data_IF_695808546204
#
_entry.id   IF_695808546204
#
_cell.length_a   1.000
_cell.length_b   1.000
_cell.length_c   1.000
_cell.angle_alpha   90.00
_cell.angle_beta   90.00
_cell.angle_gamma   90.00
#
_symmetry.space_group_name_H-M   'P 1'
#
loop_
_entity.id
_entity.type
_entity.pdbx_description
1 polymer ?
#
# COMPACT_ATOMS: atom_id res chain seq x y z
N UNK A 1 19.97 26.68 -6.06
CA UNK A 1 18.99 27.08 -5.12
C UNK A 1 19.33 27.01 -3.80
N UNK A 2 19.60 28.22 -3.31
CA UNK A 2 20.78 27.93 -1.81
C UNK A 2 19.34 28.06 -1.16
N UNK A 3 19.05 27.27 0.30
CA UNK A 3 18.23 27.37 1.01
C UNK A 3 18.75 28.56 2.22
N UNK A 4 18.05 29.50 2.39
CA UNK A 4 17.89 30.48 2.68
C UNK A 4 17.53 30.23 4.99
N UNK A 5 18.67 30.85 5.54
CA UNK A 5 18.59 30.81 7.05
C UNK A 5 17.18 30.62 7.16
N UNK A 6 17.14 29.34 7.91
CA UNK A 6 16.73 29.16 9.68
C UNK A 6 15.17 29.69 9.89
N UNK A 7 14.29 29.30 9.00
CA UNK A 7 12.84 29.73 9.80
C UNK A 7 12.91 27.75 10.55
N UNK A 8 12.42 28.20 11.68
CA UNK A 8 11.58 26.54 12.47
C UNK A 8 10.60 26.92 12.11
N UNK A 9 9.67 25.66 10.66
CA UNK A 9 8.68 25.38 10.30
C UNK A 9 8.01 25.05 11.51
N UNK A 10 6.81 26.06 11.78
CA UNK A 10 5.87 26.06 12.57
C UNK A 10 5.13 24.60 12.95
N UNK A 11 5.22 24.25 14.24
CA UNK A 11 4.70 22.91 14.48
C UNK A 11 3.20 22.31 14.12
N UNK A 12 2.32 23.85 13.35
CA UNK A 12 1.05 23.81 12.95
C UNK A 12 0.87 23.63 11.40
N UNK A 13 1.98 24.13 10.88
CA UNK A 13 2.18 23.60 9.29
C UNK A 13 2.84 22.18 9.25
N UNK A 14 3.37 21.98 10.01
CA UNK A 14 4.36 20.52 9.95
C UNK A 14 3.24 19.38 10.52
N UNK A 15 2.07 19.78 11.40
CA UNK A 15 0.92 18.87 11.52
C UNK A 15 0.18 18.93 10.22
N UNK A 16 -0.55 19.98 9.95
CA UNK A 16 -1.13 19.86 8.73
C UNK A 16 -0.73 18.85 7.37
N UNK A 17 1.14 19.21 7.13
CA UNK A 17 1.68 18.47 6.53
C UNK A 17 1.29 16.65 6.48
N UNK A 18 1.79 16.59 8.09
CA UNK A 18 1.40 15.09 7.81
C UNK A 18 0.33 14.36 8.19
N UNK A 19 -1.04 15.35 8.27
CA UNK A 19 -2.26 14.70 8.04
C UNK A 19 -2.26 14.88 6.38
N UNK A 20 -1.79 15.33 5.52
CA UNK A 20 -1.93 15.81 4.33
C UNK A 20 -1.34 14.18 3.93
N UNK A 21 0.02 14.53 3.79
CA UNK A 21 0.99 13.18 4.12
C UNK A 21 0.80 11.67 4.01
N UNK A 22 -0.26 11.29 5.62
CA UNK A 22 -0.91 10.40 5.06
C UNK A 22 -2.08 10.06 5.00
N UNK A 23 -3.40 11.17 4.55
CA UNK A 23 -3.71 10.63 3.33
C UNK A 23 -3.48 10.19 2.49
N UNK A 24 -2.28 10.93 1.80
CA UNK A 24 -1.64 10.28 0.47
C UNK A 24 -1.31 8.67 0.43
N UNK A 25 -0.53 8.61 1.54
CA UNK A 25 -0.23 7.08 1.93
C UNK A 25 -1.01 6.09 2.01
N UNK A 26 -1.90 6.29 2.77
CA UNK A 26 -3.60 5.41 2.72
C UNK A 26 -4.17 5.42 1.34
N UNK A 27 -3.89 6.08 0.69
CA UNK A 27 -4.34 6.09 -1.14
C UNK A 27 -3.73 5.15 -1.81
N UNK A 28 -2.29 5.23 -1.75
CA UNK A 28 -1.65 4.34 -2.38
C UNK A 28 -1.24 2.72 -1.46
N UNK A 29 -1.28 2.96 -0.37
CA UNK A 29 -1.58 1.67 0.60
C UNK A 29 -2.53 0.53 0.16
N UNK A 30 -4.03 1.40 -0.31
CA UNK A 30 -5.37 0.95 -0.98
C UNK A 30 -5.21 0.38 -2.28
N UNK A 31 -4.40 0.78 -2.96
CA UNK A 31 -3.80 1.19 -4.77
C UNK A 31 -3.16 0.17 -4.27
N UNK A 32 -2.19 -0.36 -4.05
CA UNK A 32 -0.97 -1.09 -3.44
C UNK A 32 -1.71 -2.35 -3.33
N UNK A 33 -2.90 -2.24 -2.69
CA UNK A 33 -3.67 -4.04 -1.79
C UNK A 33 -4.63 -4.54 -2.53
N UNK A 34 -5.17 -3.43 -4.15
CA UNK A 34 -5.41 -3.62 -4.73
C UNK A 34 -4.69 -4.26 -6.14
N UNK A 35 -3.56 -4.09 -6.47
CA UNK A 35 -2.29 -4.85 -7.38
C UNK A 35 -1.99 -6.36 -6.68
N UNK A 36 -2.20 -5.95 -5.21
CA UNK A 36 -1.48 -7.26 -4.76
C UNK A 36 -2.44 -8.05 -4.89
N UNK A 37 -3.46 -8.21 -4.67
CA UNK A 37 -4.66 -8.82 -4.59
C UNK A 37 -4.90 -9.31 -6.08
N UNK A 38 -4.63 -8.87 -7.29
CA UNK A 38 -4.31 -9.43 -8.76
C UNK A 38 -3.75 -10.34 -8.89
N UNK A 39 -2.02 -9.65 -8.48
CA UNK A 39 -1.21 -10.16 -8.54
C UNK A 39 -1.21 -11.69 -7.45
N UNK A 40 -2.36 -11.50 -7.04
CA UNK A 40 -2.53 -13.14 -6.28
C UNK A 40 -3.16 -13.78 -7.07
N UNK A 41 -3.93 -13.62 -7.62
CA UNK A 41 -4.64 -13.98 -8.89
C UNK A 41 -3.92 -14.98 -10.19
N UNK A 42 -2.56 -13.99 -10.44
CA UNK A 42 -1.58 -14.45 -11.39
C UNK A 42 -1.20 -15.65 -11.27
N UNK A 43 -0.22 -16.61 -11.57
CA UNK A 43 0.78 -17.71 -11.31
C UNK A 43 2.12 -17.32 -11.60
N UNK A 44 2.42 -15.93 -11.07
CA UNK A 44 3.48 -15.57 -11.50
C UNK A 44 4.71 -15.48 -10.26
N UNK A 45 4.44 -15.75 -9.09
CA UNK A 45 4.39 -16.14 -7.63
C UNK A 45 5.20 -17.68 -8.35
N UNK A 46 4.44 -18.85 -8.70
CA UNK A 46 4.56 -20.01 -8.96
C UNK A 46 5.60 -20.04 -10.14
N UNK A 47 5.64 -19.53 -11.22
CA UNK A 47 6.86 -19.53 -12.06
C UNK A 47 8.07 -19.09 -11.69
N UNK A 48 7.81 -18.01 -10.69
CA UNK A 48 9.25 -17.44 -10.20
C UNK A 48 9.50 -18.57 -8.98
N UNK A 49 8.90 -19.70 -8.57
CA UNK A 49 9.11 -20.60 -7.80
C UNK A 49 9.25 -20.71 -6.19
N UNK A 50 8.32 -19.42 -6.07
CA UNK A 50 7.38 -19.22 -4.79
C UNK A 50 6.65 -19.58 -4.00
N UNK A 51 6.28 -19.69 -3.12
CA UNK A 51 5.60 -21.22 -2.70
C UNK A 51 3.69 -20.12 -2.65
N UNK A 52 3.97 -19.07 -2.37
CA UNK A 52 2.59 -18.21 -2.04
C UNK A 52 2.63 -16.28 -2.58
N UNK A 53 1.97 -16.03 -3.47
CA UNK A 53 2.08 -14.59 -3.44
C UNK A 53 2.48 -13.88 -2.37
N UNK A 54 1.70 -14.32 -1.46
CA UNK A 54 2.26 -13.85 0.07
C UNK A 54 3.64 -14.11 0.42
N UNK A 55 4.36 -15.06 -0.19
CA UNK A 55 6.26 -15.27 -0.16
C UNK A 55 6.68 -14.35 -1.13
N UNK A 56 6.11 -14.37 -2.12
CA UNK A 56 6.71 -13.47 -3.09
C UNK A 56 6.79 -11.66 -3.10
N UNK A 57 5.49 -11.31 -2.13
CA UNK A 57 5.35 -10.17 -1.88
C UNK A 57 6.63 -9.47 -0.53
N UNK A 58 6.57 -10.92 0.48
CA UNK A 58 7.46 -10.70 1.52
C UNK A 58 8.95 -10.34 0.91
N UNK A 59 9.37 -11.34 -0.32
CA UNK A 59 10.59 -10.86 -0.67
C UNK A 59 11.02 -10.05 -1.24
N UNK A 60 10.09 -9.31 -2.04
CA UNK A 60 10.27 -8.55 -2.91
C UNK A 60 9.87 -6.77 -2.74
N UNK A 61 9.08 -6.70 -1.53
CA UNK A 61 8.25 -5.97 -1.05
C UNK A 61 8.87 -5.55 0.10
N UNK A 62 9.51 -6.37 0.57
CA UNK A 62 9.98 -6.10 1.94
C UNK A 62 9.67 -6.25 3.29
N UNK A 63 8.21 -6.35 3.32
CA UNK A 63 7.08 -6.80 4.20
C UNK A 63 7.42 -7.95 4.91
N UNK A 64 6.39 -8.03 6.39
CA UNK A 64 6.16 -8.96 7.02
C UNK A 64 5.04 -9.99 6.69
N UNK A 65 5.36 -10.93 7.12
CA UNK A 65 4.21 -12.10 6.34
C UNK A 65 2.69 -11.94 6.42
N UNK A 66 2.34 -10.90 7.82
CA UNK A 66 0.84 -10.55 8.29
C UNK A 66 0.45 -9.16 7.36
N UNK A 67 1.36 -8.51 6.88
CA UNK A 67 1.57 -7.23 6.89
C UNK A 67 0.83 -7.64 5.12
N UNK A 68 2.17 -8.48 4.35
CA UNK A 68 1.83 -8.84 3.27
C UNK A 68 0.31 -9.26 2.79
N UNK A 69 -0.14 -10.44 3.68
CA UNK A 69 -1.65 -11.24 3.64
C UNK A 69 -2.49 -10.36 3.66
N UNK A 70 -2.28 -9.25 4.85
CA UNK A 70 -3.18 -7.89 4.74
C UNK A 70 -3.63 -7.55 3.49
N UNK A 71 -2.24 -7.01 3.04
CA UNK A 71 -2.56 -6.27 1.23
C UNK A 71 -3.49 -6.93 0.70
N UNK A 72 -3.09 -8.66 0.49
CA UNK A 72 -3.64 -9.35 -0.42
C UNK A 72 -5.08 -9.30 0.11
N UNK A 73 -5.70 -9.30 1.38
CA UNK A 73 -6.77 -9.57 1.72
C UNK A 73 -7.87 -8.46 1.70
N UNK A 74 -7.31 -7.14 1.89
CA UNK A 74 -8.12 -5.86 1.75
C UNK A 74 -8.19 -6.12 0.22
N UNK A 75 -7.33 -6.06 -0.66
CA UNK A 75 -7.47 -6.53 -2.14
C UNK A 75 -8.70 -6.95 -2.61
N UNK A 76 -8.90 -8.24 -1.97
CA UNK A 76 -10.16 -8.81 -2.29
C UNK A 76 -11.04 -8.57 -1.71
N UNK A 77 -11.34 -7.87 -0.17
CA UNK A 77 -12.67 -6.97 0.19
C UNK A 77 -13.17 -5.88 -0.72
N UNK A 78 -12.23 -5.13 -1.05
CA UNK A 78 -12.51 -3.81 -1.97
C UNK A 78 -13.15 -4.18 -3.28
N UNK A 79 -12.89 -5.12 -3.57
CA UNK A 79 -13.48 -5.64 -5.15
C UNK A 79 -15.13 -6.17 -4.64
N UNK A 80 -15.31 -6.20 -3.60
CA UNK A 80 -16.65 -7.25 -3.02
C UNK A 80 -17.69 -5.74 -3.08
N UNK A 81 -16.25 -4.41 -2.03
CA UNK A 81 -17.65 -3.45 -1.94
C UNK A 81 -18.26 -2.68 -3.15
N UNK A 82 -16.83 -2.56 -3.80
CA UNK A 82 -17.26 -1.63 -5.57
C UNK A 82 -18.30 -2.21 -6.28
N UNK A 83 -18.43 -3.69 -6.45
CA UNK A 83 -19.74 -4.80 -6.97
C UNK A 83 -21.09 -4.53 -6.07
N UNK A 84 -21.43 -3.88 -4.72
CA UNK A 84 -22.05 -3.46 -4.11
C UNK A 84 -22.61 -2.35 -4.01
N UNK A 85 -22.07 -0.90 -4.72
CA UNK A 85 -22.14 0.37 -4.68
C UNK A 85 -22.46 0.46 -5.83
N UNK A 86 -22.36 -0.42 -6.82
CA UNK A 86 -23.04 -0.78 -8.74
C UNK A 86 -24.64 -1.63 -8.69
N UNK A 87 -24.65 -1.74 -7.53
CA UNK A 87 -26.39 -2.37 -7.58
C UNK A 87 -27.43 -1.53 -6.68
#
# INVERSE_FOLDING_TARGET
MRVGCGGEVAGEVLAERLIRLRNSIDLLEVEFSHMASDFARTKQSDEEGYDSPIGWLKANCHMAGGAAADRVCVGEQLGHLDRLGES
#
